data_IF_238876565035
#
_entry.id   IF_238876565035
#
_cell.length_a   1.000
_cell.length_b   1.000
_cell.length_c   1.000
_cell.angle_alpha   90.00
_cell.angle_beta   90.00
_cell.angle_gamma   90.00
#
_symmetry.space_group_name_H-M   'P 1'
#
loop_
_entity.id
_entity.type
_entity.pdbx_description
1 polymer ?
#
# COMPACT_ATOMS: atom_id res chain seq x y z
N UNK A 1 0.47 18.58 -14.46
CA UNK A 1 1.59 17.38 -14.03
C UNK A 1 0.48 16.69 -13.24
N UNK A 2 0.51 15.51 -13.39
CA UNK A 2 -0.37 14.18 -13.16
C UNK A 2 0.05 13.36 -11.87
N UNK A 3 -0.47 13.33 -10.91
CA UNK A 3 -0.14 12.42 -9.56
C UNK A 3 -1.17 11.31 -9.56
N UNK A 4 -0.39 10.36 -8.70
CA UNK A 4 -1.10 9.33 -8.48
C UNK A 4 -0.16 7.88 -7.92
N UNK A 5 -0.83 6.81 -7.75
CA UNK A 5 -0.33 5.63 -7.11
C UNK A 5 -0.31 4.34 -7.54
N UNK A 6 0.79 3.59 -7.74
CA UNK A 6 1.29 2.26 -8.16
C UNK A 6 0.80 1.52 -7.15
N UNK A 7 -0.27 0.99 -7.14
CA UNK A 7 -0.92 -0.37 -5.91
C UNK A 7 -0.40 -1.54 -6.38
N UNK A 8 0.43 -2.29 -5.31
CA UNK A 8 1.06 -3.68 -5.61
C UNK A 8 0.78 -4.28 -4.33
N UNK A 9 1.40 -5.42 -4.22
CA UNK A 9 1.16 -6.59 -3.26
C UNK A 9 0.89 -7.77 -3.43
N UNK A 10 1.28 -9.12 -2.87
CA UNK A 10 0.90 -10.67 -3.18
C UNK A 10 -0.46 -10.59 -3.06
N UNK A 11 -0.24 -11.76 -4.18
CA UNK A 11 -2.19 -12.23 -4.24
C UNK A 11 -2.56 -12.19 -3.01
N UNK A 12 -3.86 -11.49 -3.03
CA UNK A 12 -5.13 -11.52 -1.66
C UNK A 12 -4.79 -10.81 -0.90
N UNK A 13 -3.70 -9.83 -0.40
CA UNK A 13 -3.47 -8.58 0.00
C UNK A 13 -4.69 -7.42 -0.34
N UNK A 14 -5.69 -7.67 -0.75
CA UNK A 14 -6.63 -6.91 -1.55
C UNK A 14 -6.67 -5.58 -2.30
N UNK A 15 -5.42 -5.76 -3.56
CA UNK A 15 -5.43 -4.48 -4.28
C UNK A 15 -6.51 -3.90 -5.03
N UNK A 16 -7.13 -4.72 -5.62
CA UNK A 16 -8.09 -4.85 -6.10
C UNK A 16 -9.46 -3.72 -5.14
N UNK A 17 -9.98 -4.59 -4.37
CA UNK A 17 -10.55 -3.97 -3.59
C UNK A 17 -10.40 -2.58 -2.85
N UNK A 18 -9.05 -2.74 -2.73
CA UNK A 18 -8.86 -0.59 -2.18
C UNK A 18 -8.21 -0.12 -3.19
N UNK A 19 -8.38 -0.48 -4.80
CA UNK A 19 -8.10 0.21 -5.95
C UNK A 19 -9.81 1.03 -6.13
N UNK A 20 -11.11 0.09 -5.93
CA UNK A 20 -12.26 0.09 -5.67
C UNK A 20 -12.51 1.48 -4.46
N UNK A 21 -12.34 1.07 -3.20
CA UNK A 21 -12.55 1.69 -2.05
C UNK A 21 -12.11 3.27 -1.88
N UNK A 22 -10.54 3.65 -2.29
CA UNK A 22 -10.17 4.32 -2.64
C UNK A 22 -10.59 5.03 -3.47
N UNK A 23 -10.80 4.99 -5.12
CA UNK A 23 -11.51 5.52 -6.16
C UNK A 23 -13.07 6.51 -5.68
N UNK A 24 -13.56 5.24 -4.91
CA UNK A 24 -15.08 5.72 -4.41
C UNK A 24 -14.82 6.77 -3.57
N UNK A 25 -14.00 6.48 -2.18
CA UNK A 25 -13.76 7.73 -1.25
C UNK A 25 -12.56 9.03 -2.27
N UNK A 26 -12.21 8.55 -2.92
CA UNK A 26 -11.54 10.03 -4.01
C UNK A 26 -12.75 10.84 -4.53
N UNK A 27 -13.50 10.22 -5.22
CA UNK A 27 -14.45 11.14 -5.90
C UNK A 27 -15.59 11.56 -5.02
N UNK A 28 -15.77 11.19 -3.79
CA UNK A 28 -16.40 11.32 -2.94
C UNK A 28 -16.20 12.75 -2.38
N UNK A 29 -14.84 12.71 -2.42
CA UNK A 29 -14.16 14.36 -1.74
C UNK A 29 -13.82 14.99 -3.40
N UNK A 30 -14.65 15.06 -3.89
CA UNK A 30 -14.74 15.63 -5.47
C UNK A 30 -13.52 15.71 -5.96
N UNK A 31 -12.56 14.59 -5.65
CA UNK A 31 -10.97 14.25 -6.47
C UNK A 31 -11.45 13.57 -7.46
N UNK A 32 -11.40 14.15 -9.12
CA UNK A 32 -11.76 13.44 -10.20
C UNK A 32 -10.36 12.27 -10.40
N UNK A 33 -10.95 11.29 -10.35
CA UNK A 33 -9.95 9.64 -10.33
C UNK A 33 -10.44 8.75 -11.25
N UNK A 34 -9.31 8.15 -11.82
CA UNK A 34 -9.66 7.27 -12.95
C UNK A 34 -8.75 6.07 -12.51
N UNK A 35 -9.09 5.00 -12.48
CA UNK A 35 -8.42 3.60 -12.55
C UNK A 35 -8.16 2.91 -13.45
N UNK A 36 -6.66 2.70 -13.46
CA UNK A 36 -6.08 2.07 -14.62
C UNK A 36 -5.79 0.33 -14.36
N UNK A 37 -6.50 -0.32 -15.10
CA UNK A 37 -6.16 -2.12 -14.33
C UNK A 37 -5.13 -2.20 -15.28
N UNK A 38 -4.28 -2.86 -14.56
CA UNK A 38 -2.63 -3.64 -15.39
C UNK A 38 -2.61 -4.64 -15.07
N UNK A 39 -3.17 -5.61 -14.76
CA UNK A 39 -3.71 -6.78 -14.25
C UNK A 39 -4.50 -7.92 -15.11
N UNK A 40 -3.99 -8.39 -16.14
CA UNK A 40 -5.02 -8.76 -17.17
C UNK A 40 -5.14 -10.60 -16.62
N UNK A 41 -5.12 -10.48 -15.58
CA UNK A 41 -6.17 -12.09 -14.97
C UNK A 41 -7.03 -11.81 -14.24
N UNK A 42 -7.23 -10.33 -14.27
CA UNK A 42 -8.63 -9.70 -13.14
C UNK A 42 -9.59 -10.22 -13.51
N UNK A 43 -10.71 -11.17 -13.90
CA UNK A 43 -12.15 -11.53 -14.61
C UNK A 43 -13.23 -10.57 -13.84
N UNK A 44 -13.41 -9.95 -12.37
CA UNK A 44 -14.26 -9.47 -12.12
C UNK A 44 -13.77 -8.72 -11.23
N UNK A 45 -13.50 -7.27 -12.03
CA UNK A 45 -13.22 -5.73 -11.34
C UNK A 45 -14.71 -5.42 -10.60
N UNK A 46 -14.56 -4.82 -9.55
CA UNK A 46 -15.39 -4.29 -8.93
C UNK A 46 -16.05 -3.03 -8.82
N UNK A 47 -14.89 -2.53 -10.08
CA UNK A 47 -14.96 -0.85 -11.07
C UNK A 47 -15.20 -0.67 -12.17
N UNK A 48 -15.01 0.36 -13.02
CA UNK A 48 -14.88 0.37 -14.46
C UNK A 48 -13.33 1.11 -14.45
N UNK A 49 -12.95 0.35 -15.04
CA UNK A 49 -11.18 0.80 -15.27
C UNK A 49 -11.31 1.64 -16.76
N UNK A 50 -10.66 2.99 -16.30
CA UNK A 50 -10.97 4.04 -17.77
C UNK A 50 -9.91 3.52 -18.84
N UNK A 51 -8.49 2.52 -18.02
CA UNK A 51 -7.55 2.29 -19.39
C UNK A 51 -7.64 0.55 -18.77
N UNK A 52 -7.47 -0.59 -19.41
CA UNK A 52 -7.39 -1.67 -18.86
C UNK A 52 -6.08 -2.26 -20.45
N UNK A 53 -5.45 -3.13 -19.40
CA UNK A 53 -4.01 -3.97 -20.19
C UNK A 53 -4.91 -5.01 -21.17
N UNK A 54 -6.36 -5.37 -20.72
CA UNK A 54 -6.68 -6.22 -21.77
C UNK A 54 -7.28 -5.28 -23.45
N UNK A 55 -7.48 -4.30 -23.21
CA UNK A 55 -7.36 -3.55 -24.97
C UNK A 55 -6.27 -3.74 -25.37
N UNK A 56 -5.21 -3.99 -25.01
CA UNK A 56 -3.76 -4.10 -25.51
C UNK A 56 -3.33 -5.53 -26.01
N UNK A 57 -3.47 -6.77 -24.59
CA UNK A 57 -3.51 -7.66 -24.77
C UNK A 57 -3.73 -8.27 -23.69
N UNK A 58 -4.67 -9.92 -23.88
CA UNK A 58 -5.11 -10.81 -22.47
C UNK A 58 -4.34 -11.69 -22.11
N UNK A 59 -4.30 -12.56 -21.35
CA UNK A 59 -3.78 -13.48 -20.47
C UNK A 59 -4.04 -14.56 -21.43
N UNK A 60 -4.74 -14.93 -21.94
CA UNK A 60 -5.25 -15.86 -22.72
C UNK A 60 -4.95 -15.96 -24.11
N UNK A 61 -4.44 -14.74 -25.08
CA UNK A 61 -3.53 -14.58 -26.27
C UNK A 61 -2.29 -14.68 -26.05
N UNK A 62 -1.89 -14.78 -24.98
CA UNK A 62 -0.56 -14.74 -24.13
C UNK A 62 0.13 -16.36 -24.51
N UNK A 63 -0.61 -17.07 -23.75
CA UNK A 63 -0.77 -18.05 -23.20
C UNK A 63 -0.51 -19.53 -24.29
N UNK A 64 -1.44 -18.97 -25.39
CA UNK A 64 -1.82 -19.82 -26.68
C UNK A 64 -0.73 -19.21 -27.03
N UNK A 65 -0.34 -18.03 -27.80
CA UNK A 65 0.14 -17.81 -28.90
C UNK A 65 2.00 -17.93 -28.70
N UNK A 66 2.07 -18.24 -27.27
CA UNK A 66 3.42 -18.30 -26.81
C UNK A 66 3.68 -20.48 -26.01
N UNK A 67 2.56 -20.69 -25.97
CA UNK A 67 2.83 -22.02 -25.08
C UNK A 67 3.09 -21.37 -23.48
N UNK A 68 2.83 -20.72 -23.16
CA UNK A 68 3.23 -20.06 -21.21
C UNK A 68 2.23 -20.63 -20.63
N UNK A 69 2.80 -20.97 -19.35
CA UNK A 69 1.64 -21.34 -18.41
C UNK A 69 1.45 -19.86 -18.09
N UNK A 70 0.42 -19.88 -17.20
CA UNK A 70 -0.32 -18.60 -16.40
C UNK A 70 0.90 -17.35 -15.50
N UNK A 71 1.37 -17.90 -14.63
CA UNK A 71 2.58 -16.72 -14.80
C UNK A 71 3.79 -16.39 -15.92
N UNK A 72 4.22 -17.19 -16.67
CA UNK A 72 4.76 -16.59 -18.07
C UNK A 72 4.07 -16.00 -18.67
N UNK A 73 2.75 -15.91 -19.04
CA UNK A 73 1.47 -15.33 -19.39
C UNK A 73 1.70 -14.11 -19.11
N UNK A 74 1.58 -13.80 -17.60
CA UNK A 74 1.65 -12.52 -16.90
C UNK A 74 2.88 -12.07 -17.19
N UNK A 75 4.12 -12.24 -16.87
CA UNK A 75 5.06 -11.54 -16.96
C UNK A 75 5.13 -11.02 -18.69
N UNK A 76 4.91 -12.15 -19.75
CA UNK A 76 4.61 -11.62 -21.14
C UNK A 76 4.13 -10.17 -21.11
N UNK A 77 2.65 -10.06 -20.91
CA UNK A 77 1.67 -9.05 -20.60
C UNK A 77 1.98 -8.36 -20.39
N UNK A 78 3.06 -8.16 -18.92
CA UNK A 78 3.87 -6.90 -18.50
C UNK A 78 5.17 -6.54 -19.40
N UNK A 79 5.80 -7.24 -19.64
CA UNK A 79 7.17 -7.31 -21.11
C UNK A 79 6.46 -6.37 -22.35
N UNK A 80 5.12 -6.96 -22.96
CA UNK A 80 4.32 -6.34 -24.09
C UNK A 80 3.81 -5.43 -23.76
N UNK A 81 3.30 -4.59 -22.85
CA UNK A 81 2.98 -3.66 -22.37
C UNK A 81 4.46 -2.36 -22.17
N UNK A 82 5.26 -2.91 -21.59
CA UNK A 82 6.72 -2.11 -21.62
C UNK A 82 6.88 -2.02 -22.91
N UNK A 83 7.15 -2.58 -23.80
CA UNK A 83 7.31 -2.51 -25.57
C UNK A 83 6.79 -1.62 -25.97
N UNK A 84 5.69 -1.51 -26.07
CA UNK A 84 4.47 -0.99 -26.15
C UNK A 84 3.67 0.25 -25.32
N UNK A 85 4.99 0.44 -24.32
CA UNK A 85 4.38 1.89 -23.32
C UNK A 85 3.78 3.47 -24.26
N UNK A 86 3.66 3.67 -25.50
CA UNK A 86 3.58 4.84 -26.01
C UNK A 86 1.52 4.44 -26.16
N UNK A 87 1.20 3.00 -26.16
CA UNK A 87 0.12 2.78 -26.39
C UNK A 87 -0.80 3.27 -24.77
N UNK A 88 0.05 3.06 -23.55
CA UNK A 88 -0.82 3.51 -22.62
C UNK A 88 -0.62 5.08 -22.23
N UNK A 89 0.53 5.56 -22.64
CA UNK A 89 0.78 7.03 -22.62
C UNK A 89 -0.25 7.88 -23.60
N UNK A 90 -0.51 7.37 -24.51
CA UNK A 90 -1.60 8.03 -25.18
C UNK A 90 -3.19 7.88 -24.71
N UNK A 91 -3.04 6.72 -23.81
CA UNK A 91 -4.40 6.54 -23.53
C UNK A 91 -4.96 7.51 -21.62
N UNK A 92 -3.33 7.76 -21.35
CA UNK A 92 -3.35 8.51 -20.09
C UNK A 92 -3.53 10.01 -20.41
N UNK A 93 -3.28 10.62 -21.52
CA UNK A 93 -3.21 11.98 -21.86
C UNK A 93 -4.13 12.46 -21.43
N UNK A 94 -5.26 11.93 -21.84
CA UNK A 94 -6.70 12.90 -21.59
C UNK A 94 -6.96 13.11 -20.71
N UNK A 95 -6.79 12.30 -19.24
CA UNK A 95 -6.57 12.21 -17.94
C UNK A 95 -5.61 13.43 -17.82
N UNK A 96 -4.19 12.74 -17.80
CA UNK A 96 -3.43 13.82 -17.54
C UNK A 96 -3.89 15.75 -17.66
N UNK A 97 -4.05 15.74 -18.99
CA UNK A 97 -4.37 16.93 -18.93
C UNK A 97 -5.86 17.52 -18.52
N UNK A 98 -6.30 16.78 -18.13
CA UNK A 98 -7.44 17.19 -17.13
C UNK A 98 -7.33 17.20 -15.51
N UNK A 99 -5.96 17.20 -15.12
CA UNK A 99 -5.87 16.92 -13.70
C UNK A 99 -6.82 15.73 -12.98
N UNK A 100 -6.68 14.90 -13.56
CA UNK A 100 -7.30 13.42 -12.84
C UNK A 100 -5.97 13.10 -12.09
N UNK A 101 -6.59 12.68 -11.10
CA UNK A 101 -5.51 11.53 -10.35
C UNK A 101 -5.29 9.63 -10.14
N UNK A 102 -4.81 9.33 -10.59
CA UNK A 102 -4.40 8.14 -11.16
C UNK A 102 -4.46 7.19 -10.35
N UNK A 103 -4.86 5.84 -10.20
CA UNK A 103 -4.96 4.63 -9.56
C UNK A 103 -4.56 3.32 -10.17
N UNK A 104 -3.47 2.55 -10.37
CA UNK A 104 -2.83 2.11 -11.41
C UNK A 104 -2.81 0.61 -10.08
N UNK A 105 -4.15 -0.33 -10.49
CA UNK A 105 -4.49 -1.37 -9.86
C UNK A 105 -3.44 -2.67 -10.93
N UNK A 106 -2.21 -3.25 -10.19
CA UNK A 106 -1.06 -3.93 -10.45
C UNK A 106 -1.25 -5.04 -10.49
N UNK A 107 -0.51 -6.17 -11.22
CA UNK A 107 -0.72 -8.06 -10.93
C UNK A 107 -0.34 -8.00 -9.65
N UNK A 108 -1.22 -9.27 -8.99
CA UNK A 108 -1.33 -10.15 -7.73
C UNK A 108 0.40 -10.67 -8.05
N UNK A 109 1.26 -11.25 -8.85
CA UNK A 109 2.75 -11.58 -9.17
C UNK A 109 3.51 -10.67 -8.08
N UNK A 110 4.46 -11.28 -7.54
CA UNK A 110 5.39 -10.73 -6.59
C UNK A 110 6.51 -10.81 -7.64
N UNK A 111 6.67 -11.10 -8.12
CA UNK A 111 8.16 -11.81 -9.13
C UNK A 111 8.37 -10.53 -10.50
N UNK A 112 7.19 -10.01 -10.29
CA UNK A 112 7.39 -8.95 -11.34
C UNK A 112 7.84 -7.46 -10.80
N UNK A 113 8.02 -7.48 -9.30
CA UNK A 113 7.95 -6.25 -8.72
C UNK A 113 9.66 -6.52 -8.34
N UNK A 114 9.75 -7.70 -7.88
CA UNK A 114 11.07 -8.20 -7.50
C UNK A 114 12.04 -8.99 -7.92
N UNK A 115 11.97 -9.45 -9.13
CA UNK A 115 13.28 -9.77 -10.11
C UNK A 115 12.93 -9.25 -11.55
N UNK A 116 11.81 -8.95 -12.16
CA UNK A 116 10.98 -8.70 -13.48
C UNK A 116 11.56 -6.87 -13.45
N UNK A 117 11.97 -6.43 -14.33
CA UNK A 117 12.16 -5.07 -14.38
C UNK A 117 11.09 -4.04 -15.54
N UNK A 118 10.19 -4.70 -16.16
CA UNK A 118 9.42 -4.03 -16.74
C UNK A 118 8.51 -3.22 -16.32
N UNK A 119 8.15 -3.52 -15.15
CA UNK A 119 7.19 -2.27 -14.14
C UNK A 119 8.32 -1.21 -13.88
N UNK A 120 9.55 -1.53 -13.48
CA UNK A 120 10.44 -0.54 -12.94
C UNK A 120 10.62 0.31 -14.28
N UNK A 121 10.81 -0.26 -15.65
CA UNK A 121 10.86 0.85 -16.57
C UNK A 121 9.50 1.53 -17.32
N UNK A 122 8.40 0.74 -17.20
CA UNK A 122 7.14 1.64 -16.89
C UNK A 122 7.33 2.88 -16.15
N UNK A 123 7.34 2.16 -15.07
CA UNK A 123 7.16 3.96 -14.01
C UNK A 123 8.25 4.93 -14.64
N UNK A 124 9.22 4.65 -14.94
CA UNK A 124 10.76 5.34 -15.21
C UNK A 124 9.95 6.33 -16.53
N UNK A 125 9.43 5.40 -17.19
CA UNK A 125 8.78 5.97 -18.40
C UNK A 125 7.66 6.68 -18.45
N UNK A 126 6.72 6.76 -17.09
CA UNK A 126 5.27 7.97 -16.65
C UNK A 126 6.15 9.13 -16.24
N UNK A 127 7.39 8.73 -14.98
CA UNK A 127 8.24 9.70 -14.30
C UNK A 127 8.87 10.92 -15.56
N UNK A 128 9.18 9.99 -16.66
CA UNK A 128 10.03 10.98 -17.85
C UNK A 128 8.59 11.92 -17.96
N UNK A 129 7.60 11.54 -18.68
CA UNK A 129 6.08 12.52 -18.41
C UNK A 129 6.01 13.25 -17.54
N UNK A 130 6.58 13.37 -16.75
CA UNK A 130 6.59 14.35 -14.96
C UNK A 130 5.12 14.10 -14.24
N UNK A 131 4.95 12.40 -14.28
CA UNK A 131 4.04 11.63 -13.20
C UNK A 131 4.48 12.04 -11.97
N UNK A 132 3.81 12.71 -10.83
CA UNK A 132 4.08 12.08 -9.67
C UNK A 132 3.98 10.91 -8.95
N UNK A 133 4.34 9.75 -8.62
CA UNK A 133 3.78 8.73 -8.26
C UNK A 133 4.72 8.25 -7.02
N UNK A 134 3.34 7.57 -6.05
CA UNK A 134 3.61 6.87 -4.70
C UNK A 134 3.55 5.23 -5.07
N UNK A 135 4.12 4.44 -4.67
CA UNK A 135 3.69 3.34 -4.56
C UNK A 135 3.19 2.64 -3.06
N UNK A 136 1.89 1.96 -3.40
CA UNK A 136 1.68 1.47 -2.01
C UNK A 136 1.18 0.06 -2.04
N UNK A 137 1.78 -0.24 -1.28
CA UNK A 137 2.36 -1.86 -1.18
C UNK A 137 1.62 -2.79 -0.13
N UNK A 138 0.41 -3.21 -0.37
CA UNK A 138 -0.30 -3.89 0.70
C UNK A 138 0.06 -5.23 1.24
N UNK A 139 -0.02 -5.77 1.71
CA UNK A 139 0.35 -6.92 2.86
C UNK A 139 -0.88 -7.03 3.53
N UNK A 140 -1.30 -8.52 3.62
CA UNK A 140 -2.52 -8.65 4.55
C UNK A 140 -1.79 -8.69 6.02
N UNK A 141 -2.82 -8.29 6.72
CA UNK A 141 -2.48 -8.48 8.50
C UNK A 141 -2.08 -9.65 9.14
N UNK A 142 -3.08 -10.47 8.15
CA UNK A 142 -2.97 -12.02 8.73
C UNK A 142 -1.36 -12.72 8.85
N UNK A 143 -0.50 -12.14 7.97
CA UNK A 143 0.96 -12.40 7.99
C UNK A 143 1.48 -11.86 9.23
N UNK A 144 1.02 -10.95 10.36
CA UNK A 144 1.67 -10.49 11.33
C UNK A 144 1.30 -12.19 12.05
N UNK A 145 0.06 -12.63 12.46
CA UNK A 145 0.24 -13.53 13.25
C UNK A 145 1.38 -14.94 13.42
N UNK A 146 2.28 -15.07 12.61
CA UNK A 146 2.96 -15.63 12.57
C UNK A 146 4.94 -15.13 12.64
N UNK A 147 5.87 -15.15 13.15
CA UNK A 147 7.20 -14.37 13.27
C UNK A 147 7.76 -14.75 11.69
N UNK A 148 7.65 -15.77 11.32
CA UNK A 148 8.83 -16.28 9.54
C UNK A 148 7.84 -15.38 8.94
N UNK A 149 6.25 -16.08 8.78
CA UNK A 149 5.56 -15.18 8.05
C UNK A 149 6.24 -13.48 7.96
N UNK A 150 5.86 -12.78 9.12
CA UNK A 150 5.79 -11.36 9.01
C UNK A 150 7.33 -11.22 8.12
N UNK A 151 8.55 -11.50 9.13
CA UNK A 151 9.83 -11.73 8.12
C UNK A 151 9.65 -11.75 6.86
N UNK A 152 9.37 -12.23 5.91
CA UNK A 152 9.13 -12.58 4.82
C UNK A 152 8.84 -11.84 4.13
N UNK A 153 7.41 -10.70 4.93
CA UNK A 153 7.04 -9.99 4.51
C UNK A 153 7.99 -8.48 4.42
N UNK A 154 8.57 -8.69 5.50
CA UNK A 154 9.95 -7.35 5.72
C UNK A 154 10.42 -7.75 4.52
N UNK A 155 11.18 -8.68 4.08
CA UNK A 155 12.10 -8.71 3.29
C UNK A 155 11.48 -8.53 2.03
N UNK A 156 10.16 -8.52 1.60
CA UNK A 156 9.54 -8.64 0.28
C UNK A 156 9.33 -7.16 0.11
N UNK A 157 8.97 -6.48 1.28
CA UNK A 157 8.83 -5.07 1.52
C UNK A 157 10.37 -4.60 1.01
N UNK A 158 11.25 -4.45 1.64
CA UNK A 158 12.64 -3.72 1.91
C UNK A 158 12.90 -4.04 0.28
N UNK A 159 13.20 -5.59 -0.47
CA UNK A 159 12.79 -6.01 -2.10
C UNK A 159 12.35 -4.69 -2.53
N UNK A 160 10.50 -4.92 -2.79
CA UNK A 160 10.26 -4.16 -4.01
C UNK A 160 10.70 -2.53 -3.90
N UNK A 161 10.70 -1.88 -2.34
CA UNK A 161 11.55 -0.59 -1.97
C UNK A 161 12.23 -0.17 -3.27
N UNK A 162 13.53 -1.33 -3.17
CA UNK A 162 15.01 -1.08 -3.23
C UNK A 162 14.63 -0.93 -5.19
N UNK A 163 13.78 -2.25 -5.64
CA UNK A 163 13.65 -2.36 -7.08
C UNK A 163 12.44 -1.91 -7.67
N UNK A 164 11.93 -0.91 -6.96
CA UNK A 164 10.88 0.24 -7.74
C UNK A 164 11.23 1.91 -7.60
N UNK A 165 11.86 1.89 -6.91
CA UNK A 165 12.70 3.27 -6.68
C UNK A 165 11.60 4.66 -6.25
N UNK A 166 10.55 4.13 -5.64
CA UNK A 166 9.62 5.13 -5.57
C UNK A 166 8.97 5.26 -4.19
N UNK A 167 8.82 6.68 -3.90
CA UNK A 167 8.29 6.61 -2.74
C UNK A 167 7.42 5.56 -1.84
N UNK A 168 7.56 4.67 -1.03
CA UNK A 168 6.98 3.46 -0.65
C UNK A 168 6.01 3.45 0.36
N UNK A 169 4.50 3.17 0.58
CA UNK A 169 3.72 2.86 1.72
C UNK A 169 3.73 1.48 1.66
N UNK A 170 4.48 1.21 2.97
CA UNK A 170 3.65 -0.17 2.98
C UNK A 170 2.54 -0.24 3.92
N UNK A 171 1.55 -0.92 3.67
CA UNK A 171 0.31 -1.23 4.70
C UNK A 171 -0.28 -2.36 4.60
N UNK A 172 -0.54 -2.51 5.88
CA UNK A 172 -1.15 -4.06 6.34
C UNK A 172 -2.33 -3.71 6.33
N UNK A 173 -3.07 -4.40 5.15
CA UNK A 173 -4.77 -4.41 5.05
C UNK A 173 -5.54 -5.37 5.86
N UNK A 174 -6.89 -4.97 6.21
CA UNK A 174 -7.55 -5.99 6.35
C UNK A 174 -7.57 -6.02 8.44
N UNK A 175 -7.06 -5.17 8.79
CA UNK A 175 -6.41 -5.08 9.89
C UNK A 175 -7.54 -5.49 10.42
N UNK A 176 -9.30 -5.30 10.19
CA UNK A 176 -10.62 -5.60 10.92
C UNK A 176 -10.56 -7.34 11.07
N UNK A 177 -9.94 -7.77 9.92
CA UNK A 177 -9.75 -9.46 10.53
C UNK A 177 -9.10 -10.11 11.35
N UNK A 178 -8.27 -8.98 11.83
CA UNK A 178 -7.20 -9.42 12.90
C UNK A 178 -8.17 -10.18 14.05
N UNK A 179 -8.99 -9.08 14.89
CA UNK A 179 -9.59 -9.65 15.86
C UNK A 179 -10.08 -11.24 15.53
N UNK A 180 -10.41 -11.66 14.73
CA UNK A 180 -11.08 -13.16 14.53
C UNK A 180 -9.76 -14.05 14.17
N UNK A 181 -8.97 -13.64 13.95
CA UNK A 181 -7.68 -14.87 13.51
C UNK A 181 -6.47 -15.47 15.20
N UNK A 182 -7.28 -14.34 15.70
CA UNK A 182 -6.22 -15.29 17.08
C UNK A 182 -5.78 -14.09 17.75
N UNK A 183 -5.28 -14.45 19.02
CA UNK A 183 -4.19 -13.22 19.50
C UNK A 183 -2.76 -12.77 19.27
N UNK A 184 -2.16 -11.58 18.11
CA UNK A 184 -1.14 -11.44 17.69
C UNK A 184 -0.15 -11.79 18.95
N UNK A 185 0.84 -12.00 19.30
CA UNK A 185 2.07 -11.95 19.75
C UNK A 185 2.43 -10.44 20.47
N UNK A 186 2.76 -9.79 19.91
CA UNK A 186 2.58 -8.16 19.97
C UNK A 186 1.31 -7.10 19.75
N UNK A 187 1.35 -6.07 19.95
CA UNK A 187 0.51 -4.61 19.92
C UNK A 187 0.86 -4.69 18.12
N UNK A 188 0.32 -3.77 17.58
CA UNK A 188 0.07 -3.38 16.19
C UNK A 188 1.25 -2.35 16.04
N UNK A 189 1.38 -1.43 17.01
CA UNK A 189 2.54 -0.56 16.90
C UNK A 189 4.05 -1.29 16.72
N UNK A 190 4.40 -2.57 17.15
CA UNK A 190 5.50 -3.69 17.52
C UNK A 190 5.32 -3.66 15.69
N UNK A 191 4.55 -4.06 15.09
CA UNK A 191 4.40 -4.55 13.71
C UNK A 191 4.50 -3.67 12.58
N UNK A 192 3.64 -1.94 13.11
CA UNK A 192 3.60 -0.95 12.13
C UNK A 192 5.37 -0.49 12.54
N UNK A 193 5.86 -0.12 13.31
CA UNK A 193 7.09 0.39 13.44
C UNK A 193 8.14 -0.15 13.23
N UNK A 194 8.78 -1.97 13.54
CA UNK A 194 9.74 -2.54 12.82
C UNK A 194 10.60 -1.94 13.63
N UNK A 195 10.92 -1.80 14.87
CA UNK A 195 12.16 -0.68 15.11
C UNK A 195 13.14 -1.97 16.34
N UNK A 196 12.58 -2.95 16.67
CA UNK A 196 13.34 -3.91 17.68
C UNK A 196 12.29 -5.52 17.37
N UNK A 197 13.36 -5.78 16.42
CA UNK A 197 13.17 -7.44 15.98
C UNK A 197 14.03 -8.58 17.07
N UNK A 198 14.40 -8.11 17.75
CA UNK A 198 15.02 -9.16 18.80
C UNK A 198 14.35 -10.24 19.31
N UNK A 199 12.96 -9.91 19.91
CA UNK A 199 11.91 -11.04 19.88
C UNK A 199 11.16 -11.80 18.85
N UNK A 200 11.20 -11.07 17.54
CA UNK A 200 10.97 -11.73 16.34
C UNK A 200 12.00 -12.91 16.17
N UNK A 201 13.41 -12.35 16.69
CA UNK A 201 14.72 -13.41 15.96
C UNK A 201 14.44 -14.84 17.55
N UNK A 202 14.11 -14.44 18.98
CA UNK A 202 13.92 -15.36 20.15
C UNK A 202 12.80 -16.07 19.61
N UNK A 203 11.46 -15.67 18.67
CA UNK A 203 10.40 -16.44 18.78
C UNK A 203 10.74 -17.41 16.78
N UNK A 204 11.47 -16.93 16.03
CA UNK A 204 12.30 -17.90 15.09
C UNK A 204 13.02 -18.83 15.49
N UNK A 205 13.91 -18.78 16.21
CA UNK A 205 15.06 -19.63 16.75
C UNK A 205 14.35 -20.65 17.98
N UNK A 206 13.25 -20.60 18.27
CA UNK A 206 12.63 -21.67 19.05
C UNK A 206 11.48 -22.68 18.61
N UNK A 207 11.57 -22.38 17.14
CA UNK A 207 10.93 -23.41 16.62
C UNK A 207 12.05 -24.64 16.12
N UNK A 208 11.18 -25.70 15.78
CA UNK A 208 12.09 -27.00 15.56
C UNK A 208 12.48 -26.86 14.48
N UNK A 209 14.18 -27.44 14.92
CA UNK A 209 15.00 -27.29 13.19
C UNK A 209 15.17 -25.82 12.75
N UNK A 210 14.83 -24.94 13.24
CA UNK A 210 15.43 -23.19 13.16
C UNK A 210 16.59 -22.78 13.88
N UNK A 211 17.05 -23.62 14.80
CA UNK A 211 18.24 -22.99 15.55
C UNK A 211 19.41 -23.14 14.52
N UNK A 212 19.63 -24.18 13.58
CA UNK A 212 21.11 -24.19 13.43
C UNK A 212 21.07 -23.23 11.94
N UNK A 213 19.63 -22.29 11.65
CA UNK A 213 19.63 -21.27 11.01
C UNK A 213 19.43 -19.47 11.93
N UNK A 214 20.11 -19.94 13.35
CA UNK A 214 20.06 -18.72 14.00
C UNK A 214 21.37 -17.40 13.81
N UNK A 215 22.08 -17.56 13.07
CA UNK A 215 22.88 -16.77 12.61
C UNK A 215 22.77 -15.87 10.81
N UNK A 216 21.63 -16.90 10.28
CA UNK A 216 20.93 -16.01 9.19
C UNK A 216 19.86 -15.32 9.62
N UNK A 217 18.59 -15.74 10.77
CA UNK A 217 17.71 -15.03 11.27
C UNK A 217 18.24 -13.67 11.81
N UNK A 218 20.01 -13.91 12.69
CA UNK A 218 19.88 -12.97 12.98
C UNK A 218 20.12 -11.29 11.95
N UNK A 219 21.54 -11.74 10.97
CA UNK A 219 21.56 -11.07 9.95
C UNK A 219 20.25 -10.85 9.38
N UNK A 220 19.40 -11.46 8.83
CA UNK A 220 17.81 -11.03 8.50
C UNK A 220 17.59 -10.11 9.32
N UNK A 221 17.65 -9.95 10.77
CA UNK A 221 16.81 -8.99 11.80
C UNK A 221 17.39 -7.48 11.51
N UNK A 222 18.76 -7.71 11.18
CA UNK A 222 19.46 -6.68 11.78
C UNK A 222 19.77 -5.65 10.43
N UNK A 223 19.54 -6.67 9.18
CA UNK A 223 19.64 -5.91 7.80
C UNK A 223 18.05 -4.93 7.45
N UNK A 224 17.55 -5.10 8.05
CA UNK A 224 15.87 -5.01 8.33
C UNK A 224 15.74 -3.68 9.50
N UNK A 225 16.69 -3.94 10.77
CA UNK A 225 16.52 -2.83 11.40
C UNK A 225 17.59 -1.59 10.84
N UNK A 226 19.07 -1.95 10.58
CA UNK A 226 19.95 -1.41 10.15
C UNK A 226 19.52 -0.26 8.91
N UNK A 227 18.50 -0.90 7.77
CA UNK A 227 17.53 0.53 7.26
C UNK A 227 16.84 1.28 7.25
N UNK A 228 16.12 0.80 8.51
CA UNK A 228 14.58 1.87 9.20
C UNK A 228 13.98 2.27 7.96
N UNK A 229 13.89 1.55 7.14
CA UNK A 229 12.88 1.67 6.22
C UNK A 229 11.75 1.54 5.93
N UNK A 230 11.36 0.35 6.60
CA UNK A 230 10.35 -0.53 6.65
C UNK A 230 9.28 -0.30 7.68
N UNK A 231 8.30 0.75 7.79
CA UNK A 231 6.87 1.10 7.90
C UNK A 231 5.75 0.89 7.50
N UNK A 232 4.89 0.53 8.33
CA UNK A 232 3.53 0.00 8.08
C UNK A 232 2.45 0.59 8.75
N UNK A 233 1.88 1.42 7.28
CA UNK A 233 0.46 2.18 7.86
C UNK A 233 -0.61 1.14 7.89
N UNK A 234 -2.10 0.96 8.53
CA UNK A 234 -2.88 0.35 8.45
C UNK A 234 -4.06 0.73 8.03
N UNK A 235 -4.68 -0.51 7.39
CA UNK A 235 -5.60 -0.29 6.26
C UNK A 235 -7.15 -0.93 6.54
N UNK A 236 -8.26 -0.56 6.84
CA UNK A 236 -9.36 -0.99 6.71
C UNK A 236 -10.20 -0.18 6.02
N UNK A 237 -10.37 -0.77 4.58
CA UNK A 237 -10.80 -0.48 3.09
C UNK A 237 -12.09 0.32 3.11
N UNK A 238 -13.14 -0.33 4.67
CA UNK A 238 -14.79 -0.38 4.74
C UNK A 238 -14.62 1.15 5.91
N UNK A 239 -13.75 1.57 6.68
CA UNK A 239 -13.19 2.87 7.47
C UNK A 239 -12.66 3.59 7.14
N UNK A 240 -13.81 4.78 6.59
CA UNK A 240 -13.28 6.19 6.25
C UNK A 240 -12.31 7.15 6.99
N UNK A 241 -12.20 6.82 8.12
CA UNK A 241 -10.67 7.34 8.63
C UNK A 241 -9.81 6.67 8.84
N UNK A 242 -9.69 5.35 8.40
CA UNK A 242 -8.36 4.60 7.87
C UNK A 242 -8.08 4.93 6.46
N UNK A 243 -8.92 4.75 6.08
CA UNK A 243 -8.69 5.70 4.34
C UNK A 243 -8.19 7.07 4.36
N UNK A 244 -8.81 7.78 4.87
CA UNK A 244 -8.15 9.23 5.11
C UNK A 244 -6.87 9.48 5.60
N UNK A 245 -6.34 8.88 6.59
CA UNK A 245 -5.27 8.57 7.04
C UNK A 245 -3.93 8.06 6.05
N UNK A 246 -4.31 7.00 5.49
CA UNK A 246 -3.42 6.12 4.22
C UNK A 246 -3.48 7.18 3.49
N UNK A 247 -4.67 7.88 2.72
CA UNK A 247 -4.75 9.18 1.66
C UNK A 247 -3.53 10.55 2.03
N UNK A 248 -3.54 10.73 3.20
CA UNK A 248 -2.58 12.21 3.48
C UNK A 248 -1.39 11.53 3.35
N UNK A 249 -1.09 10.02 3.97
CA UNK A 249 0.35 9.84 3.41
C UNK A 249 0.90 9.68 2.19
N UNK A 250 0.02 9.07 1.72
CA UNK A 250 -0.03 9.02 -0.18
C UNK A 250 0.38 10.48 -0.53
N UNK A 251 -0.32 11.14 -0.25
CA UNK A 251 -0.63 12.27 -0.85
C UNK A 251 0.49 13.31 -0.59
N UNK A 252 1.22 13.26 0.50
CA UNK A 252 2.51 13.67 1.26
C UNK A 252 3.50 12.99 0.16
N UNK A 253 3.59 11.62 -0.02
CA UNK A 253 4.71 10.78 -0.40
C UNK A 253 4.49 11.27 -1.98
N UNK A 254 3.67 10.99 -2.68
CA UNK A 254 3.38 11.75 -4.15
C UNK A 254 3.62 13.25 -4.32
N UNK A 255 3.53 14.28 -3.49
CA UNK A 255 3.63 15.30 -3.15
C UNK A 255 2.26 16.14 -3.87
N UNK A 256 0.94 15.42 -3.98
CA UNK A 256 -0.13 16.36 -4.10
C UNK A 256 -0.93 17.08 -3.03
N UNK A 257 -0.22 16.88 -1.69
CA UNK A 257 -0.41 18.05 -0.87
C UNK A 257 0.40 19.19 -1.36
N UNK A 258 1.22 19.23 -1.80
CA UNK A 258 2.31 20.52 -2.14
C UNK A 258 1.57 20.79 -3.66
N UNK A 259 1.28 19.95 -4.45
CA UNK A 259 0.27 20.44 -5.88
C UNK A 259 -0.68 20.76 -5.93
N UNK A 260 -1.33 20.84 -4.97
CA UNK A 260 -2.87 21.07 -4.80
C UNK A 260 -2.89 22.05 -3.98
N UNK A 261 -1.94 23.29 -4.09
CA UNK A 261 -1.36 24.46 -3.33
C UNK A 261 -2.34 25.64 -4.00
N UNK A 262 -3.55 25.16 -3.42
CA UNK A 262 -4.67 26.72 -3.07
C UNK A 262 -3.47 27.91 -2.66
N UNK A 263 -3.74 29.07 -3.05
CA UNK A 263 -3.69 30.29 -2.10
C UNK A 263 -3.83 30.45 -0.90
N UNK A 264 -2.53 30.01 0.00
CA UNK A 264 -2.82 29.64 1.46
C UNK A 264 -2.06 28.97 2.51
N UNK A 265 -1.49 29.45 3.83
CA UNK A 265 -0.81 28.74 4.09
C UNK A 265 -1.39 27.58 5.23
N UNK A 266 -2.21 26.60 4.56
CA UNK A 266 -3.04 25.40 5.13
C UNK A 266 -2.78 24.20 4.95
N UNK A 267 -2.14 24.42 3.26
CA UNK A 267 -1.31 23.13 2.73
C UNK A 267 -0.05 22.65 3.63
N UNK A 268 0.59 24.17 3.70
CA UNK A 268 1.93 24.03 4.71
C UNK A 268 2.18 23.35 6.17
N UNK A 269 0.54 23.56 6.89
CA UNK A 269 0.05 23.25 7.99
C UNK A 269 -0.19 21.50 7.27
N UNK A 270 -0.99 21.47 6.52
CA UNK A 270 -1.39 19.70 6.44
C UNK A 270 -0.44 19.13 6.33
N UNK A 271 0.90 19.62 5.84
CA UNK A 271 1.95 18.66 5.23
C UNK A 271 3.28 18.82 6.73
N UNK A 272 2.75 19.49 7.64
CA UNK A 272 3.56 19.58 9.00
C UNK A 272 2.77 18.86 9.74
N UNK A 273 1.79 18.26 9.91
CA UNK A 273 0.73 17.56 10.34
C UNK A 273 1.62 15.93 10.20
N UNK A 274 2.42 15.46 10.49
CA UNK A 274 3.12 14.21 10.76
C UNK A 274 1.32 13.33 11.55
N UNK A 275 1.30 12.59 10.41
CA UNK A 275 0.30 11.24 11.09
C UNK A 275 1.29 10.31 11.83
N UNK A 276 1.64 10.26 12.63
CA UNK A 276 2.41 9.43 13.57
C UNK A 276 2.00 8.51 13.64
N UNK A 277 2.62 6.91 12.87
CA UNK A 277 2.19 5.86 12.47
C UNK A 277 2.15 4.83 13.61
N UNK A 278 3.05 5.68 15.38
CA UNK A 278 2.24 4.89 16.30
C UNK A 278 1.14 5.36 16.72
N UNK A 279 0.67 6.63 16.81
CA UNK A 279 -0.72 7.31 17.26
C UNK A 279 -1.49 6.51 16.25
N UNK A 280 -1.62 6.03 14.94
CA UNK A 280 -2.27 5.02 13.80
C UNK A 280 -2.65 4.00 14.23
N UNK A 281 -1.48 3.59 14.84
CA UNK A 281 -1.50 1.90 15.02
C UNK A 281 -1.80 1.52 16.16
N UNK A 282 -2.03 2.83 17.36
CA UNK A 282 -2.55 2.25 18.98
C UNK A 282 -4.26 2.80 18.42
N UNK A 283 -4.62 3.62 17.66
CA UNK A 283 -6.17 4.08 17.28
C UNK A 283 -6.62 2.90 16.37
N UNK A 284 -6.37 2.24 15.55
CA UNK A 284 -6.32 1.01 14.87
C UNK A 284 -6.93 0.09 15.86
N UNK A 285 -5.66 -0.40 16.75
CA UNK A 285 -5.93 -1.57 17.74
C UNK A 285 -7.17 -1.28 18.69
N UNK A 286 -7.54 0.31 18.85
CA UNK A 286 -8.29 -0.01 19.75
C UNK A 286 -10.07 0.32 19.58
N UNK A 287 -9.48 0.68 17.96
CA UNK A 287 -11.00 0.86 17.13
C UNK A 287 -11.35 -0.59 16.78
N UNK A 288 -10.20 -1.53 16.16
CA UNK A 288 -10.65 -3.03 15.68
C UNK A 288 -10.44 -4.19 16.65
N UNK A 289 -10.29 -3.75 17.57
CA UNK A 289 -9.85 -4.84 19.00
C UNK A 289 -8.59 -5.50 18.52
N UNK A 290 -7.23 -5.13 18.08
CA UNK A 290 -6.30 -5.86 17.76
C UNK A 290 -5.75 -6.42 19.54
N UNK A 291 -6.25 -7.63 20.00
CA UNK A 291 -6.29 -8.30 21.32
C UNK A 291 -5.08 -7.03 22.51
N UNK A 292 -5.82 -7.54 23.64
CA UNK A 292 -4.40 -6.82 25.11
C UNK A 292 -3.68 -7.67 24.90
N UNK A 293 -2.46 -8.00 23.99
CA UNK A 293 -0.84 -8.31 24.75
C UNK A 293 -0.47 -6.97 25.14
N UNK A 294 0.00 -8.51 26.34
CA UNK A 294 0.71 -7.33 28.07
C UNK A 294 0.88 -6.60 27.73
N UNK A 295 0.84 -5.45 28.24
CA UNK A 295 1.73 -4.29 28.46
C UNK A 295 2.87 -4.73 28.96
N UNK A 296 4.30 -4.02 28.96
CA UNK A 296 5.23 -4.59 30.07
C UNK A 296 6.32 -3.40 30.03
N UNK A 297 5.91 -2.20 29.73
CA UNK A 297 7.00 -0.93 30.96
C UNK A 297 5.79 0.27 30.65
N UNK A 298 5.28 0.19 31.10
CA UNK A 298 5.05 1.88 31.61
C UNK A 298 5.76 2.63 31.82
N UNK A 299 6.22 3.58 31.34
CA UNK A 299 6.75 4.83 31.63
C UNK A 299 5.61 6.30 31.16
N UNK A 300 5.41 6.41 31.96
CA UNK A 300 4.53 7.70 31.92
C UNK A 300 5.09 9.15 32.02
N UNK A 301 4.56 9.35 30.69
CA UNK A 301 5.14 10.65 30.67
C UNK A 301 4.05 11.56 29.80
N UNK A 302 3.74 12.70 30.94
CA UNK A 302 2.64 13.39 30.25
C UNK A 302 2.37 14.53 29.70
N UNK A 303 1.05 14.90 29.22
CA UNK A 303 0.61 16.30 28.86
C UNK A 303 1.26 17.03 27.90
N UNK A 304 0.71 16.92 26.81
CA UNK A 304 -0.40 18.23 26.74
C UNK A 304 -0.98 17.88 25.13
N UNK A 305 -2.06 18.58 25.39
CA UNK A 305 -3.50 18.46 24.63
C UNK A 305 -3.58 20.31 24.07
N UNK A 306 -3.63 20.17 22.81
CA UNK A 306 -3.98 21.72 21.86
C UNK A 306 -3.95 21.32 20.41
N UNK A 307 -5.05 21.01 19.44
CA UNK A 307 -5.76 21.78 18.27
C UNK A 307 -6.95 20.67 18.36
N UNK A 308 -8.19 21.29 18.75
CA UNK A 308 -9.33 20.96 18.16
C UNK A 308 -10.20 21.97 17.65
N UNK A 309 -10.05 22.66 16.72
CA UNK A 309 -10.86 23.42 15.90
C UNK A 309 -10.97 23.11 14.50
N UNK A 310 -10.02 22.18 13.56
CA UNK A 310 -9.92 22.36 12.52
C UNK A 310 -10.32 20.76 11.69
N UNK A 311 -10.61 19.84 12.88
CA UNK A 311 -10.96 18.21 12.62
C UNK A 311 -12.34 18.36 12.20
N UNK A 312 -13.21 19.12 12.83
CA UNK A 312 -15.11 19.52 12.58
C UNK A 312 -15.39 19.57 11.38
N UNK A 313 -14.13 20.54 10.29
CA UNK A 313 -15.40 20.47 8.99
C UNK A 313 -14.51 19.45 8.04
N UNK A 314 -13.21 18.65 8.09
CA UNK A 314 -13.37 17.40 7.47
C UNK A 314 -13.97 16.50 7.96
N UNK A 315 -14.24 16.52 9.14
CA UNK A 315 -15.35 15.04 9.84
C UNK A 315 -16.67 15.85 9.32
N UNK A 316 -17.38 16.85 9.22
CA UNK A 316 -18.37 16.95 8.80
C UNK A 316 -18.51 17.01 7.52
N UNK A 317 -17.49 16.77 6.36
CA UNK A 317 -16.95 16.29 5.16
C UNK A 317 -17.47 14.31 5.30
N UNK A 318 -16.67 14.14 5.79
CA UNK A 318 -16.34 12.76 6.05
C UNK A 318 -17.80 11.92 6.54
N UNK A 319 -18.61 12.43 7.32
CA UNK A 319 -19.85 12.31 7.96
C UNK A 319 -21.16 12.05 7.04
N UNK A 320 -21.12 12.55 5.88
CA UNK A 320 -21.89 12.87 4.60
C UNK A 320 -21.40 11.47 3.92
N UNK A 321 -20.67 10.75 3.70
CA UNK A 321 -20.11 9.55 2.97
C UNK A 321 -20.85 8.28 2.85
N UNK A 322 -21.88 7.72 1.79
CA UNK A 322 -22.16 6.75 1.73
C UNK A 322 -21.65 5.12 0.85
N UNK A 323 -20.52 4.70 2.06
CA UNK A 323 -19.51 3.95 0.83
C UNK A 323 -20.38 2.53 0.29
N UNK A 324 -20.73 2.39 0.06
CA UNK A 324 -21.64 0.77 -0.35
C UNK A 324 -21.09 -0.25 -0.27
N UNK A 325 -21.45 -1.33 0.81
CA UNK A 325 -20.86 -2.65 0.91
C UNK A 325 -21.25 -3.69 -0.24
N UNK A 326 -19.98 -3.75 -0.71
CA UNK A 326 -20.01 -5.06 -1.77
C UNK A 326 -19.77 -6.29 -0.94
N UNK A 327 -20.62 -6.83 -0.71
CA UNK A 327 -20.82 -8.42 -0.09
C UNK A 327 -20.43 -9.09 -1.26
#
# INVERSE_FOLDING_TARGET
MPFGQIVIGPPGSGKTTYCAGMHQFLNALERKTIIVNLDPANENVPYSSAIDIEELITLEDAMDAYQLGPNGGMVYCIEYLERNIEWLLEKLRPYADNEYYIIFDCPGQVELYTHNKSIRTIIRRLEKQDYRLACVHLVDASYCTEAAKFISVLLLSLTTMSMLELPHINVLSKIDLLAGLGQLDFNLEYYTSVMDLGYLLDSLNQRDGSKRFGELNRVICELVEDFSMVGFSTLCITDKHSVANLMKEIDKANGYIFGALTEGNESIMLAADTTDLVSEARDAQLMYGALTGKPRNERADNDNDNSSSDRQDIMEKIAGLSIVEHR
#
